data_IF_615168102151
#
_entry.id   IF_615168102151
#
_cell.length_a   1.000
_cell.length_b   1.000
_cell.length_c   1.000
_cell.angle_alpha   90.00
_cell.angle_beta   90.00
_cell.angle_gamma   90.00
#
_symmetry.space_group_name_H-M   'P 1'
#
loop_
_entity.id
_entity.type
_entity.pdbx_description
1 polymer ?
#
# COMPACT_ATOMS: atom_id res chain seq x y z
N UNK A 1 -27.72 -47.25 26.94
CA UNK A 1 -26.29 -47.83 26.62
C UNK A 1 -25.71 -46.80 25.28
N UNK A 2 -26.27 -45.75 25.02
CA UNK A 2 -24.87 -44.70 25.44
C UNK A 2 -23.63 -44.64 24.30
N UNK A 3 -24.03 -44.30 23.04
CA UNK A 3 -22.75 -44.12 22.61
C UNK A 3 -23.14 -43.11 21.25
N UNK A 4 -23.60 -41.64 21.47
CA UNK A 4 -23.49 -41.06 20.50
C UNK A 4 -22.97 -39.84 21.03
N UNK A 5 -21.22 -39.71 21.19
CA UNK A 5 -20.14 -38.37 21.28
C UNK A 5 -19.15 -38.90 20.49
N UNK A 6 -18.12 -38.10 20.14
CA UNK A 6 -18.51 -36.44 19.66
C UNK A 6 -17.01 -36.25 18.34
N UNK A 7 -17.70 -35.71 17.54
CA UNK A 7 -16.29 -35.42 16.28
C UNK A 7 -15.71 -34.56 16.93
N UNK A 8 -14.57 -34.12 17.31
CA UNK A 8 -13.94 -33.89 18.15
C UNK A 8 -13.53 -32.46 16.79
N UNK A 9 -14.18 -31.37 16.77
CA UNK A 9 -13.96 -30.34 15.96
C UNK A 9 -12.58 -29.89 16.88
N UNK A 10 -11.52 -29.95 16.07
CA UNK A 10 -10.39 -29.44 16.02
C UNK A 10 -10.35 -28.43 15.76
N UNK A 11 -11.32 -27.34 15.67
CA UNK A 11 -11.28 -25.79 15.34
C UNK A 11 -9.35 -25.82 15.95
N UNK A 12 -8.90 -25.69 14.24
CA UNK A 12 -7.60 -25.03 14.82
C UNK A 12 -7.87 -23.31 14.44
N UNK A 13 -8.01 -23.24 15.36
CA UNK A 13 -8.57 -21.41 15.79
C UNK A 13 -6.79 -21.07 15.63
N UNK A 14 -6.53 -20.84 14.09
CA UNK A 14 -5.49 -20.60 13.64
C UNK A 14 -5.68 -19.34 14.54
N UNK A 15 -4.54 -18.85 15.76
CA UNK A 15 -4.15 -17.55 15.77
C UNK A 15 -3.71 -16.58 15.16
N UNK A 16 -3.83 -15.67 14.14
CA UNK A 16 -3.31 -15.27 13.56
C UNK A 16 -2.70 -13.98 14.63
N UNK A 17 -0.89 -14.49 15.05
CA UNK A 17 -0.55 -13.39 15.75
C UNK A 17 -0.69 -12.26 14.72
N UNK A 18 -1.61 -11.05 15.42
CA UNK A 18 -1.56 -10.15 14.48
C UNK A 18 -0.74 -9.26 14.58
N UNK A 19 0.71 -9.04 13.04
CA UNK A 19 1.55 -8.02 13.22
C UNK A 19 1.05 -6.78 12.88
N UNK A 20 1.60 -5.79 13.32
CA UNK A 20 1.61 -4.36 12.97
C UNK A 20 2.28 -4.15 12.40
N UNK A 21 2.50 -3.51 10.99
CA UNK A 21 3.05 -3.13 9.85
C UNK A 21 3.43 -1.29 9.61
N UNK A 22 4.47 -0.79 10.11
CA UNK A 22 4.00 0.28 9.52
C UNK A 22 5.29 1.56 8.72
N UNK A 23 4.19 1.77 7.34
CA UNK A 23 4.82 2.39 6.40
C UNK A 23 4.43 3.65 6.35
N UNK A 24 6.34 4.32 6.11
CA UNK A 24 5.81 5.99 5.58
C UNK A 24 5.95 6.08 4.60
N UNK A 25 5.16 6.93 4.10
CA UNK A 25 5.38 7.10 2.19
C UNK A 25 4.82 8.34 2.00
N UNK A 26 5.32 9.24 1.01
CA UNK A 26 5.19 10.32 0.78
C UNK A 26 4.37 10.21 -0.66
N UNK A 27 4.17 10.96 -0.80
CA UNK A 27 4.03 11.84 -2.37
C UNK A 27 4.45 13.07 -2.60
N UNK A 28 5.05 12.57 -3.68
CA UNK A 28 6.93 13.58 -4.45
C UNK A 28 6.79 13.91 -5.64
N UNK A 29 7.03 15.02 -5.90
CA UNK A 29 6.89 14.95 -7.37
C UNK A 29 8.37 15.01 -8.11
N UNK A 30 8.49 14.21 -9.26
CA UNK A 30 9.80 13.88 -9.78
C UNK A 30 9.65 13.80 -11.41
N UNK A 31 10.59 14.21 -11.66
CA UNK A 31 10.90 14.59 -13.74
C UNK A 31 11.20 13.51 -14.10
N UNK A 32 9.95 12.36 -14.66
CA UNK A 32 9.91 11.20 -15.24
C UNK A 32 10.71 11.09 -16.82
N UNK A 33 11.33 10.23 -17.54
CA UNK A 33 11.97 10.32 -18.97
C UNK A 33 11.19 9.06 -19.08
N UNK A 34 10.58 8.89 -20.45
CA UNK A 34 10.29 7.77 -20.75
C UNK A 34 10.85 7.16 -21.56
N UNK A 35 11.91 7.76 -22.07
CA UNK A 35 12.64 7.76 -23.29
C UNK A 35 13.74 6.48 -22.58
N UNK A 36 14.32 5.81 -23.80
CA UNK A 36 15.68 5.20 -23.86
C UNK A 36 16.67 5.94 -23.50
N UNK A 37 17.97 6.10 -23.01
CA UNK A 37 19.45 7.03 -22.74
C UNK A 37 19.36 7.54 -24.49
N UNK A 38 19.40 6.84 -25.46
CA UNK A 38 19.47 7.23 -27.03
C UNK A 38 18.84 8.46 -27.70
N UNK A 39 17.61 8.99 -26.77
CA UNK A 39 16.81 10.17 -27.56
C UNK A 39 16.40 11.01 -26.11
N UNK A 40 17.83 11.97 -26.12
CA UNK A 40 17.82 12.58 -25.18
C UNK A 40 16.77 14.15 -25.35
N UNK A 41 16.07 14.43 -26.79
CA UNK A 41 15.69 15.54 -26.81
C UNK A 41 13.97 15.42 -26.22
N UNK A 42 13.65 14.78 -25.43
CA UNK A 42 12.10 14.52 -24.80
C UNK A 42 12.54 15.44 -23.52
N UNK A 43 11.79 16.36 -23.19
CA UNK A 43 11.75 16.93 -22.16
C UNK A 43 10.79 15.81 -21.06
N UNK A 44 11.22 15.98 -20.23
CA UNK A 44 11.00 14.77 -18.55
C UNK A 44 9.37 15.53 -18.34
N UNK A 45 8.80 14.54 -18.41
CA UNK A 45 7.32 14.70 -17.27
C UNK A 45 7.62 15.20 -15.77
N UNK A 46 6.85 16.32 -15.47
CA UNK A 46 6.82 16.38 -13.95
C UNK A 46 5.49 15.12 -13.51
N UNK A 47 5.81 13.98 -12.83
CA UNK A 47 4.58 13.54 -11.92
C UNK A 47 4.57 13.23 -10.62
N UNK A 48 3.80 13.32 -10.23
CA UNK A 48 3.64 12.42 -8.73
C UNK A 48 3.06 11.33 -8.49
N UNK A 49 4.37 10.70 -7.50
CA UNK A 49 4.19 9.24 -7.47
C UNK A 49 4.79 9.15 -5.66
N UNK A 50 4.30 8.29 -5.18
CA UNK A 50 4.82 7.42 -3.96
C UNK A 50 5.86 6.71 -3.36
N UNK A 51 6.73 7.45 -2.58
CA UNK A 51 8.14 7.00 -1.81
C UNK A 51 7.84 6.30 -0.03
N UNK A 52 8.79 5.65 -0.22
CA UNK A 52 8.91 5.47 1.16
C UNK A 52 10.12 5.87 1.74
N UNK A 53 9.56 6.24 3.39
CA UNK A 53 10.58 6.53 4.19
C UNK A 53 11.15 5.79 5.01
N UNK A 54 12.25 6.15 6.12
CA UNK A 54 12.14 4.94 7.07
C UNK A 54 11.61 5.39 8.50
N UNK A 55 11.18 6.49 8.57
CA UNK A 55 10.48 6.86 9.75
C UNK A 55 9.47 8.25 9.35
N UNK A 56 9.03 8.79 10.46
CA UNK A 56 8.13 10.10 10.20
C UNK A 56 8.50 11.43 9.84
N UNK A 57 10.11 11.43 10.33
CA UNK A 57 10.31 12.42 10.11
C UNK A 57 10.89 12.60 8.76
N UNK A 58 10.70 11.66 7.71
CA UNK A 58 10.77 11.74 6.40
C UNK A 58 12.05 12.68 5.96
N UNK A 59 13.08 12.22 6.44
CA UNK A 59 14.27 12.44 6.44
C UNK A 59 15.09 11.93 5.24
N UNK A 60 14.90 10.47 5.13
CA UNK A 60 15.42 9.25 4.64
C UNK A 60 14.86 8.82 3.96
N UNK A 61 14.70 8.73 2.49
CA UNK A 61 13.73 7.91 1.72
C UNK A 61 14.77 6.56 1.56
N UNK A 62 13.86 5.90 1.46
CA UNK A 62 14.09 4.29 1.38
C UNK A 62 15.12 4.20 0.04
N UNK A 63 16.02 3.49 -0.19
CA UNK A 63 16.33 3.52 -1.79
C UNK A 63 15.25 2.88 -2.80
N UNK A 64 14.89 3.23 -3.66
CA UNK A 64 13.79 3.18 -4.44
C UNK A 64 14.42 2.03 -5.70
N UNK A 65 13.49 0.71 -5.94
CA UNK A 65 13.96 -0.10 -6.73
C UNK A 65 14.09 0.30 -8.34
N UNK A 66 14.95 0.18 -8.96
CA UNK A 66 14.92 1.19 -10.32
C UNK A 66 13.59 0.22 -11.14
N UNK A 67 14.01 -1.30 -11.15
CA UNK A 67 13.29 -1.79 -11.95
C UNK A 67 11.34 -1.67 -11.57
N UNK A 68 10.98 -0.69 -10.57
CA UNK A 68 10.01 -0.08 -10.06
C UNK A 68 9.45 0.87 -10.90
N UNK A 69 10.72 1.73 -11.21
CA UNK A 69 10.00 2.80 -12.13
C UNK A 69 9.07 4.07 -11.37
N UNK A 70 8.62 4.74 -11.91
CA UNK A 70 7.44 5.61 -11.09
C UNK A 70 6.15 4.89 -10.52
N UNK A 71 6.59 3.46 -9.97
CA UNK A 71 5.34 2.37 -9.18
C UNK A 71 6.13 3.48 -7.75
N UNK A 72 5.09 2.96 -7.13
CA UNK A 72 5.13 2.75 -5.43
C UNK A 72 5.78 2.04 -5.03
N UNK A 73 6.53 1.98 -3.40
CA UNK A 73 6.96 1.07 -3.05
C UNK A 73 6.01 -0.19 -2.90
N UNK A 74 6.69 -1.41 -2.45
CA UNK A 74 5.79 -2.90 -2.30
C UNK A 74 5.57 -2.80 -0.83
N UNK A 75 4.44 -2.76 -0.64
CA UNK A 75 3.48 -3.09 0.70
C UNK A 75 3.41 -4.36 0.74
N UNK A 76 3.67 -5.11 2.50
CA UNK A 76 3.56 -6.55 2.38
C UNK A 76 3.12 -6.78 3.71
N UNK A 77 2.34 -7.34 3.42
CA UNK A 77 1.67 -8.14 4.65
C UNK A 77 0.88 -9.36 4.39
N UNK A 78 0.25 -10.05 5.75
CA UNK A 78 0.21 -11.40 5.70
C UNK A 78 -1.58 -11.05 5.64
N UNK A 79 -2.60 -12.13 5.99
CA UNK A 79 -3.56 -12.08 6.35
C UNK A 79 -3.75 -11.70 8.11
N UNK A 80 -4.59 -11.31 8.50
CA UNK A 80 -4.73 -10.74 9.67
C UNK A 80 -3.60 -10.06 10.17
N UNK A 81 -2.48 -9.56 9.45
CA UNK A 81 -1.88 -8.32 9.43
C UNK A 81 -2.65 -6.98 9.34
N UNK A 82 -2.23 -6.02 10.44
CA UNK A 82 -2.76 -4.60 10.59
C UNK A 82 -1.23 -4.00 10.08
N UNK A 83 -1.80 -3.33 8.69
CA UNK A 83 -1.54 -2.26 8.03
C UNK A 83 -1.57 -0.60 8.61
N UNK A 84 -0.58 0.06 8.82
CA UNK A 84 -0.29 1.65 8.89
C UNK A 84 0.23 2.20 8.20
N UNK A 85 -0.28 2.48 7.70
CA UNK A 85 0.50 3.67 5.88
C UNK A 85 -0.09 5.08 6.58
N UNK A 86 1.29 5.75 7.26
CA UNK A 86 1.58 7.54 7.50
C UNK A 86 1.55 8.16 6.05
N UNK A 87 0.97 8.78 5.31
CA UNK A 87 0.84 9.38 4.16
C UNK A 87 1.29 10.62 4.53
N UNK A 88 3.01 11.41 4.14
CA UNK A 88 2.79 12.90 3.82
C UNK A 88 2.64 13.04 2.43
N UNK A 89 1.79 14.44 2.39
CA UNK A 89 2.14 14.47 0.85
C UNK A 89 3.22 15.92 0.79
N UNK A 90 4.09 15.85 -0.10
CA UNK A 90 4.80 16.68 -0.27
C UNK A 90 4.99 17.70 -1.81
N UNK A 91 3.48 16.43 -2.65
CA UNK A 91 3.40 17.24 -4.16
C UNK A 91 2.71 18.29 -4.03
N UNK A 92 1.99 19.01 -5.50
CA UNK A 92 1.62 20.50 -5.49
C UNK A 92 0.18 20.32 -5.23
N UNK A 93 -0.38 19.32 -5.33
CA UNK A 93 -1.48 18.36 -5.79
C UNK A 93 -2.12 17.54 -4.69
N UNK A 94 -3.71 18.04 -4.05
CA UNK A 94 -3.87 17.02 -3.25
C UNK A 94 -4.31 15.41 -3.59
N UNK A 95 -3.83 14.61 -2.83
CA UNK A 95 -3.92 12.98 -2.84
C UNK A 95 -4.48 12.01 -1.77
N UNK A 96 -4.78 10.94 -2.03
CA UNK A 96 -5.25 10.17 -0.77
C UNK A 96 -4.19 9.02 -1.37
N UNK A 97 -5.06 8.04 -0.40
CA UNK A 97 -4.46 6.40 -0.17
C UNK A 97 -5.45 5.71 -0.21
N UNK A 98 -6.02 4.37 -1.43
CA UNK A 98 -7.01 3.61 -1.25
C UNK A 98 -6.25 2.46 -1.78
N UNK A 99 -6.55 1.50 -1.32
CA UNK A 99 -5.53 -0.18 -1.52
C UNK A 99 -6.82 -1.06 -1.65
N UNK A 100 -6.61 -1.97 -2.94
CA UNK A 100 -7.72 -2.97 -3.11
C UNK A 100 -7.19 -4.31 -1.95
N UNK A 101 -8.19 -5.34 -1.68
CA UNK A 101 -7.83 -6.48 -1.09
C UNK A 101 -7.46 -5.80 0.17
N UNK A 102 -8.07 -4.99 1.18
CA UNK A 102 -8.11 -4.43 2.48
C UNK A 102 -9.12 -3.82 3.15
N UNK A 103 -9.50 -4.23 4.58
CA UNK A 103 -10.39 -3.75 4.92
C UNK A 103 -10.03 -2.34 5.68
N UNK A 104 -10.63 -1.86 5.66
CA UNK A 104 -10.62 -0.24 6.47
C UNK A 104 -11.01 -0.48 7.73
N UNK A 105 -10.42 0.18 8.48
CA UNK A 105 -10.44 -0.20 10.40
C UNK A 105 -10.80 1.33 10.72
N UNK A 106 -10.23 2.35 9.93
CA UNK A 106 -10.25 3.82 10.42
C UNK A 106 -10.74 4.83 9.33
N UNK A 107 -12.07 5.74 9.71
CA UNK A 107 -12.26 6.78 8.35
C UNK A 107 -11.27 7.59 7.83
N UNK A 108 -11.19 6.41 6.25
CA UNK A 108 -10.00 7.37 5.73
C UNK A 108 -10.20 8.89 4.68
N UNK A 109 -9.47 9.74 5.26
CA UNK A 109 -9.85 11.08 4.68
C UNK A 109 -9.85 10.72 3.23
N UNK A 110 -10.94 11.97 2.59
CA UNK A 110 -11.26 11.90 1.21
C UNK A 110 -10.06 12.64 0.73
N UNK A 111 -9.26 12.89 1.41
CA UNK A 111 -8.10 13.73 0.53
C UNK A 111 -6.99 14.34 1.67
N UNK A 112 -5.60 14.30 1.10
CA UNK A 112 -4.97 15.18 2.31
C UNK A 112 -3.56 15.95 1.17
N UNK A 113 -4.04 17.14 1.87
CA UNK A 113 -3.73 18.47 1.09
C UNK A 113 -2.20 18.75 0.97
N UNK A 114 -1.60 19.23 0.15
CA UNK A 114 0.26 19.69 0.15
C UNK A 114 0.33 20.17 1.54
N UNK A 115 1.59 19.59 1.97
CA UNK A 115 2.62 19.27 3.23
C UNK A 115 1.63 18.98 4.31
N UNK A 116 0.21 18.28 4.15
CA UNK A 116 -0.33 17.85 5.27
C UNK A 116 -0.16 16.43 5.34
N UNK A 117 -0.24 15.68 6.53
CA UNK A 117 -0.15 14.18 6.41
C UNK A 117 -1.54 13.63 7.21
N UNK A 118 -1.46 12.48 6.76
CA UNK A 118 -2.86 11.28 7.44
C UNK A 118 -2.49 9.72 7.62
N UNK A 119 -3.09 9.38 8.25
CA UNK A 119 -2.85 7.95 8.52
C UNK A 119 -3.52 6.93 8.12
N UNK A 120 -3.42 5.99 7.28
CA UNK A 120 -4.71 5.17 6.79
C UNK A 120 -4.41 4.05 7.79
N UNK A 121 -5.36 3.20 8.19
CA UNK A 121 -5.40 1.83 8.88
C UNK A 121 -6.21 0.72 8.16
N UNK A 122 -5.61 -0.33 7.75
CA UNK A 122 -6.07 -1.20 7.37
C UNK A 122 -5.70 -2.96 8.03
N UNK A 123 -6.84 -3.80 7.76
CA UNK A 123 -6.55 -5.09 8.32
C UNK A 123 -6.59 -5.41 6.59
N UNK A 124 -5.83 -7.35 6.80
CA UNK A 124 -5.83 -7.91 6.20
C UNK A 124 -6.28 -9.00 5.59
N UNK A 125 -8.09 -9.09 5.44
CA UNK A 125 -8.61 -9.84 5.93
C UNK A 125 -8.65 -11.31 4.85
N UNK A 126 -9.24 -12.08 5.36
CA UNK A 126 -9.43 -13.90 5.12
C UNK A 126 -9.45 -14.01 3.55
N UNK A 127 -10.53 -13.07 2.96
CA UNK A 127 -11.08 -13.03 1.85
C UNK A 127 -9.85 -12.64 0.74
N UNK A 128 -9.04 -12.24 1.22
CA UNK A 128 -7.72 -11.27 0.47
C UNK A 128 -6.58 -12.63 0.03
N UNK A 129 -6.55 -13.97 0.82
CA UNK A 129 -5.76 -14.69 0.76
C UNK A 129 -5.54 -15.35 -0.53
N UNK A 130 -4.32 -15.74 -0.97
CA UNK A 130 -4.50 -16.47 -2.09
C UNK A 130 -5.09 -17.58 -2.10
N UNK A 131 -5.86 -18.33 -2.84
CA UNK A 131 -6.31 -19.78 -3.05
C UNK A 131 -5.51 -20.44 -3.25
N UNK A 132 -5.86 -21.75 -3.74
CA UNK A 132 -5.03 -23.01 -3.53
C UNK A 132 -4.41 -23.08 -4.73
N UNK A 133 -5.18 -22.47 -6.04
CA UNK A 133 -4.80 -22.55 -7.54
C UNK A 133 -3.54 -21.01 -7.74
N UNK A 134 -3.79 -20.28 -6.55
CA UNK A 134 -2.96 -18.55 -7.11
C UNK A 134 -1.01 -18.88 -6.26
N UNK A 135 -0.18 -17.85 -7.02
CA UNK A 135 0.79 -17.81 -6.24
C UNK A 135 0.99 -17.99 -4.92
N UNK A 136 1.96 -18.20 -3.76
CA UNK A 136 1.79 -18.33 -2.65
C UNK A 136 1.54 -16.38 -1.73
N UNK A 137 2.03 -15.58 -3.14
CA UNK A 137 1.28 -14.02 -2.71
C UNK A 137 0.72 -13.77 -3.91
N UNK A 138 -0.24 -13.02 -3.70
CA UNK A 138 -1.15 -12.29 -5.06
C UNK A 138 -0.85 -10.44 -4.90
N UNK A 139 -0.89 -9.57 -6.21
CA UNK A 139 -0.26 -8.35 -5.95
C UNK A 139 -1.74 -7.72 -6.05
N UNK A 140 -1.67 -6.48 -5.49
CA UNK A 140 -2.86 -5.82 -5.25
C UNK A 140 -2.50 -4.07 -5.53
N UNK A 141 -3.43 -3.56 -6.16
CA UNK A 141 -2.81 -2.23 -6.27
C UNK A 141 -3.20 -1.50 -5.18
N UNK A 142 -2.54 0.03 -5.38
CA UNK A 142 -3.16 0.68 -4.28
C UNK A 142 -2.68 2.05 -5.08
N UNK A 143 -3.30 3.74 -4.87
CA UNK A 143 -3.40 4.24 -5.48
C UNK A 143 -4.33 5.76 -4.82
N UNK A 144 -4.41 7.11 -5.55
CA UNK A 144 -4.37 8.21 -4.99
C UNK A 144 -6.10 8.09 -6.14
N UNK A 145 -7.18 8.70 -5.59
CA UNK A 145 -8.43 8.62 -6.25
C UNK A 145 -9.17 9.75 -5.96
N UNK A 146 -8.16 10.93 -5.95
CA UNK A 146 -9.04 12.40 -5.34
C UNK A 146 -9.46 12.93 -7.05
N UNK A 147 -8.90 12.76 -7.94
CA UNK A 147 -9.13 12.99 -9.26
C UNK A 147 -8.91 11.78 -10.17
N UNK A 148 -9.76 10.77 -10.73
CA UNK A 148 -9.22 9.49 -10.89
C UNK A 148 -8.53 9.69 -12.40
N UNK A 149 -8.78 10.49 -13.24
CA UNK A 149 -8.37 11.13 -14.24
C UNK A 149 -7.05 11.15 -13.85
N UNK A 150 -6.44 12.20 -13.21
CA UNK A 150 -5.42 12.98 -13.41
C UNK A 150 -4.20 12.25 -12.31
N UNK A 151 -4.89 11.42 -11.03
CA UNK A 151 -4.08 10.38 -10.42
C UNK A 151 -3.49 9.22 -10.43
N UNK A 152 -3.97 8.91 -11.96
CA UNK A 152 -3.57 7.21 -12.71
C UNK A 152 -2.41 8.02 -13.94
#
# INVERSE_FOLDING_TARGET
>A
MLILRLFYLLGLTFSANSIRRTYYLAAVEIDWDYGNAENRELVPFRKSVFRQFSDGYYRREIPHVESLGYFGPTLIAEVGDALVVRLRNFATVSCNLQAQGVKVTSENPSYVLPHNQSTYQWEIPQESSPTYDDPPCVARLYYSSVDQIKDI
#
